data_IF_092368257817
#
_entry.id   IF_092368257817
#
_cell.length_a   1.000
_cell.length_b   1.000
_cell.length_c   1.000
_cell.angle_alpha   90.00
_cell.angle_beta   90.00
_cell.angle_gamma   90.00
#
_symmetry.space_group_name_H-M   'P 1'
#
loop_
_entity.id
_entity.type
_entity.pdbx_description
1 polymer ?
#
# COMPACT_ATOMS: atom_id res chain seq x y z
N UNK A 1 7.21 -15.83 6.50
CA UNK A 1 8.35 -15.15 5.98
C UNK A 1 8.53 -14.13 6.03
N UNK A 2 10.21 -13.95 6.92
CA UNK A 2 10.42 -12.66 7.49
C UNK A 2 10.71 -11.50 6.47
N UNK A 3 9.42 -10.56 6.66
CA UNK A 3 9.43 -8.98 6.25
C UNK A 3 10.81 -7.95 6.85
N UNK A 4 11.63 -7.86 6.05
CA UNK A 4 13.08 -6.90 6.82
C UNK A 4 12.75 -5.19 6.41
N UNK A 5 12.17 -4.48 6.79
CA UNK A 5 12.80 -3.02 6.03
C UNK A 5 14.05 -2.88 6.34
N UNK A 6 14.11 -2.44 5.37
CA UNK A 6 15.79 -1.66 4.90
C UNK A 6 16.11 -0.44 4.40
N UNK A 7 16.13 0.46 5.42
CA UNK A 7 16.34 2.06 5.45
C UNK A 7 16.92 2.65 3.87
N UNK A 8 18.15 2.31 4.09
CA UNK A 8 19.47 2.17 3.06
C UNK A 8 19.32 2.00 2.04
N UNK A 9 18.35 0.58 1.43
CA UNK A 9 17.99 0.35 0.40
C UNK A 9 16.64 0.92 0.09
N UNK A 10 16.21 1.29 0.64
CA UNK A 10 14.63 2.14 0.41
C UNK A 10 15.41 3.38 0.03
N UNK A 11 15.95 4.58 0.49
CA UNK A 11 16.53 5.17 0.33
C UNK A 11 17.19 5.53 -0.89
N UNK A 12 17.63 4.65 -1.45
CA UNK A 12 18.89 4.49 -2.27
C UNK A 12 17.89 4.19 -3.85
N UNK A 13 16.65 3.93 -3.61
CA UNK A 13 15.97 3.05 -4.94
C UNK A 13 16.12 4.28 -5.74
N UNK A 14 15.57 3.74 -6.99
CA UNK A 14 15.72 4.75 -7.75
C UNK A 14 14.39 4.58 -8.70
N UNK A 15 13.62 5.53 -8.43
CA UNK A 15 12.12 5.84 -9.03
C UNK A 15 11.87 6.84 -9.76
N UNK A 16 13.11 7.24 -10.32
CA UNK A 16 12.90 8.44 -11.34
C UNK A 16 12.11 8.10 -12.54
N UNK A 17 11.92 6.99 -12.72
CA UNK A 17 10.88 6.91 -14.05
C UNK A 17 9.45 6.57 -13.98
N UNK A 18 9.01 5.85 -12.36
CA UNK A 18 7.60 5.93 -12.26
C UNK A 18 7.14 7.42 -12.06
N UNK A 19 8.21 8.76 -11.34
CA UNK A 19 7.87 9.40 -11.32
C UNK A 19 7.37 10.44 -12.36
N UNK A 20 8.23 10.01 -13.76
CA UNK A 20 8.03 10.64 -14.72
C UNK A 20 6.90 9.90 -15.52
N UNK A 21 6.05 9.46 -15.04
CA UNK A 21 5.14 8.57 -15.41
C UNK A 21 3.72 9.18 -14.97
N UNK A 22 3.72 9.79 -13.20
CA UNK A 22 2.93 10.28 -12.81
C UNK A 22 2.30 11.69 -13.07
N UNK A 23 0.85 11.58 -13.04
CA UNK A 23 0.01 12.77 -13.65
C UNK A 23 -0.04 14.27 -12.94
N UNK A 24 0.15 13.76 -11.33
CA UNK A 24 1.13 15.10 -10.31
C UNK A 24 2.53 14.49 -9.70
N UNK A 25 3.48 14.79 -10.82
CA UNK A 25 4.90 14.88 -9.83
C UNK A 25 5.42 15.47 -8.56
N UNK A 26 4.62 16.43 -8.35
CA UNK A 26 4.53 16.85 -7.11
C UNK A 26 4.48 16.45 -5.94
N UNK A 27 3.07 15.11 -6.11
CA UNK A 27 3.08 14.11 -5.34
C UNK A 27 4.67 13.24 -4.84
N UNK A 28 5.75 13.43 -6.06
CA UNK A 28 6.79 12.59 -5.29
C UNK A 28 8.18 13.86 -5.03
N UNK A 29 6.93 14.52 -3.91
CA UNK A 29 8.45 15.55 -3.36
C UNK A 29 8.77 15.06 -2.61
N UNK A 30 10.00 15.62 -1.89
CA UNK A 30 10.69 14.45 -0.65
C UNK A 30 10.25 13.64 0.24
N UNK A 31 9.07 14.40 0.78
CA UNK A 31 8.17 13.63 1.57
C UNK A 31 7.42 12.49 1.41
N UNK A 32 6.83 12.32 0.31
CA UNK A 32 6.07 11.86 -0.78
C UNK A 32 7.03 10.37 -1.59
N UNK A 33 8.21 11.17 -1.37
CA UNK A 33 9.24 10.26 -2.57
C UNK A 33 9.29 9.21 -1.54
N UNK A 34 9.51 9.12 0.10
CA UNK A 34 10.06 8.21 0.82
C UNK A 34 9.13 6.97 0.80
N UNK A 35 7.78 7.30 0.97
CA UNK A 35 6.90 6.66 0.97
C UNK A 35 6.89 5.83 -0.39
N UNK A 36 6.81 6.06 -1.62
CA UNK A 36 6.72 5.66 -2.83
C UNK A 36 7.70 4.87 -3.31
N UNK A 37 9.03 5.30 -2.64
CA UNK A 37 10.04 3.98 -2.36
C UNK A 37 9.71 3.46 -1.76
N UNK A 38 9.32 3.09 -0.31
CA UNK A 38 8.90 2.32 0.62
C UNK A 38 7.92 1.20 0.07
N UNK A 39 6.87 1.88 -0.83
CA UNK A 39 6.01 0.92 -1.52
C UNK A 39 6.86 -0.19 -2.94
N UNK A 40 7.69 0.55 -3.83
CA UNK A 40 8.79 0.26 -4.84
C UNK A 40 9.37 -1.43 -4.20
N UNK A 41 10.13 -0.60 -3.21
CA UNK A 41 11.03 -1.63 -2.12
C UNK A 41 10.00 -2.85 -2.10
N UNK A 42 8.96 -2.78 -1.29
CA UNK A 42 8.02 -3.98 -0.52
C UNK A 42 8.10 -4.69 -2.10
N UNK A 43 7.24 -4.10 -2.88
CA UNK A 43 6.91 -4.83 -4.22
C UNK A 43 8.23 -5.77 -4.91
N UNK A 44 9.28 -5.27 -4.26
CA UNK A 44 10.27 -6.26 -4.63
C UNK A 44 10.75 -7.92 -4.32
N UNK A 45 9.90 -7.68 -2.80
CA UNK A 45 9.79 -8.77 -1.94
C UNK A 45 8.88 -10.10 -2.40
N UNK A 46 8.27 -9.77 -3.25
CA UNK A 46 7.08 -10.67 -3.87
C UNK A 46 7.36 -10.97 -5.38
N UNK A 47 7.17 -11.83 -5.80
CA UNK A 47 7.35 -11.74 -7.55
C UNK A 47 6.05 -12.59 -7.56
N UNK A 48 5.31 -12.35 -8.83
CA UNK A 48 4.40 -13.35 -9.78
C UNK A 48 3.15 -13.00 -8.94
N UNK A 49 2.69 -12.10 -8.03
CA UNK A 49 1.39 -11.76 -7.18
C UNK A 49 0.59 -10.68 -7.60
N UNK A 50 -0.61 -10.54 -7.28
CA UNK A 50 -1.25 -9.45 -7.05
C UNK A 50 -1.35 -8.83 -5.90
N UNK A 51 -1.51 -7.17 -5.97
CA UNK A 51 -0.98 -6.33 -5.61
C UNK A 51 -2.33 -5.49 -5.50
N UNK A 52 -2.73 -5.02 -3.86
CA UNK A 52 -3.83 -4.20 -4.31
C UNK A 52 -3.35 -3.09 -4.07
N UNK A 53 -4.07 -1.58 -4.80
CA UNK A 53 -4.09 -0.67 -4.13
C UNK A 53 -5.24 0.25 -4.30
N UNK A 54 -5.58 0.63 -2.76
CA UNK A 54 -6.92 1.05 -2.38
C UNK A 54 -6.84 2.24 -2.30
N UNK A 55 -7.50 3.32 -2.63
CA UNK A 55 -7.71 4.40 -2.60
C UNK A 55 -6.74 5.39 -3.81
N UNK A 56 -6.97 5.02 -5.00
CA UNK A 56 -5.98 5.36 -6.58
C UNK A 56 -5.89 6.58 -6.65
N UNK A 57 -7.02 7.50 -6.44
CA UNK A 57 -6.24 8.68 -6.73
C UNK A 57 -5.81 9.39 -7.79
N UNK A 58 -4.84 10.24 -8.15
CA UNK A 58 -3.51 10.28 -9.06
C UNK A 58 -3.10 9.07 -9.56
N UNK A 59 -3.23 7.79 -8.83
CA UNK A 59 -2.36 7.06 -9.21
C UNK A 59 -0.99 6.47 -8.73
N UNK A 60 -0.24 7.68 -7.96
CA UNK A 60 0.95 7.74 -7.05
C UNK A 60 1.74 6.35 -6.60
N UNK A 61 0.55 5.67 -5.60
CA UNK A 61 0.67 4.55 -4.83
C UNK A 61 1.05 3.20 -5.46
N UNK A 62 -0.27 3.30 -6.94
CA UNK A 62 -0.03 2.08 -8.05
C UNK A 62 1.11 2.11 -8.78
N UNK A 63 1.66 3.18 -9.03
CA UNK A 63 2.70 3.34 -9.99
C UNK A 63 3.93 2.94 -9.33
N UNK A 64 4.13 2.92 -7.40
CA UNK A 64 5.15 2.56 -6.67
C UNK A 64 5.19 1.51 -6.53
N UNK A 65 3.86 0.78 -5.77
CA UNK A 65 3.72 -0.36 -6.10
C UNK A 65 4.07 -1.48 -7.73
N UNK A 66 3.96 -0.74 -8.59
CA UNK A 66 4.45 -1.39 -10.10
C UNK A 66 5.63 -1.58 -10.68
N UNK A 67 7.12 -1.09 -9.01
CA UNK A 67 8.25 -1.24 -9.74
C UNK A 67 8.60 -2.73 -10.37
N UNK A 68 8.08 -3.39 -9.36
CA UNK A 68 8.19 -4.68 -9.71
C UNK A 68 7.32 -5.43 -10.90
N UNK A 69 8.04 -5.01 -12.13
CA UNK A 69 6.74 -5.49 -12.99
C UNK A 69 6.48 -7.16 -13.41
N UNK A 70 6.85 -7.98 -12.20
CA UNK A 70 6.76 -9.49 -12.23
C UNK A 70 5.22 -9.59 -11.48
N UNK A 71 4.73 -8.69 -10.76
CA UNK A 71 3.70 -8.39 -10.40
C UNK A 71 2.59 -7.46 -10.73
N UNK A 72 1.32 -8.03 -10.43
CA UNK A 72 -0.01 -7.56 -11.21
C UNK A 72 -0.38 -6.13 -10.03
N UNK A 73 -0.49 -5.19 -10.37
CA UNK A 73 -1.36 -4.17 -9.38
C UNK A 73 -2.76 -4.77 -9.70
N UNK A 74 -3.42 -4.34 -8.98
CA UNK A 74 -4.97 -3.78 -8.80
C UNK A 74 -5.55 -2.59 -8.34
N UNK A 75 -5.47 -1.64 -8.82
CA UNK A 75 -5.78 0.00 -8.10
C UNK A 75 -7.10 0.22 -8.14
N UNK A 76 -7.69 0.43 -6.84
CA UNK A 76 -9.23 0.28 -6.81
C UNK A 76 -9.74 2.35 -6.46
N UNK A 77 -10.42 2.61 -7.13
CA UNK A 77 -11.37 3.87 -6.53
C UNK A 77 -12.84 3.79 -6.62
N UNK A 78 -13.06 4.88 -5.55
CA UNK A 78 -14.97 4.96 -5.98
C UNK A 78 -14.77 5.96 -7.01
N UNK A 79 -14.00 6.64 -7.51
CA UNK A 79 -14.53 7.89 -8.68
C UNK A 79 -12.74 7.81 -9.15
N UNK A 80 -12.98 8.37 -10.55
CA UNK A 80 -12.39 8.34 -11.50
C UNK A 80 -11.75 9.67 -10.98
N UNK A 81 -10.43 9.50 -10.96
CA UNK A 81 -9.94 10.69 -10.96
C UNK A 81 -8.60 11.15 -11.50
N UNK A 82 -8.61 10.50 -12.89
CA UNK A 82 -7.25 10.42 -13.98
C UNK A 82 -6.24 9.88 -13.98
N UNK A 83 -6.07 8.71 -12.97
CA UNK A 83 -5.54 7.60 -12.80
C UNK A 83 -5.42 6.46 -13.86
N UNK A 84 -6.47 6.05 -14.39
CA UNK A 84 -6.77 5.23 -15.61
C UNK A 84 -6.22 5.38 -16.77
N UNK A 85 -5.64 6.90 -17.08
CA UNK A 85 -5.17 7.62 -17.97
C UNK A 85 -3.80 7.40 -18.02
N UNK A 86 -3.29 6.63 -16.96
CA UNK A 86 -1.54 6.54 -16.62
C UNK A 86 -1.70 4.97 -17.52
N UNK A 87 -0.22 4.87 -18.52
CA UNK A 87 -0.24 3.70 -19.19
C UNK A 87 0.96 2.58 -18.77
N UNK A 88 0.39 1.79 -17.50
CA UNK A 88 1.81 0.73 -17.40
C UNK A 88 1.23 -0.73 -17.60
N UNK A 89 1.59 -1.64 -18.58
CA UNK A 89 1.32 -2.94 -18.48
C UNK A 89 0.88 -3.66 -17.44
N UNK A 90 1.52 -3.66 -15.79
CA UNK A 90 1.22 -4.14 -14.70
C UNK A 90 0.24 -3.39 -14.17
N UNK A 91 -0.63 -2.29 -14.63
CA UNK A 91 -1.41 -1.62 -13.62
C UNK A 91 -2.93 -1.82 -14.35
N UNK A 92 -3.53 -2.57 -13.27
CA UNK A 92 -5.16 -2.46 -13.90
C UNK A 92 -6.04 -1.73 -12.79
N UNK A 93 -6.52 -0.65 -13.51
CA UNK A 93 -7.30 0.30 -12.62
C UNK A 93 -8.76 -0.28 -12.78
N UNK A 94 -9.67 -0.18 -11.73
CA UNK A 94 -10.62 -0.52 -11.45
C UNK A 94 -11.62 1.08 -10.45
N UNK A 95 -12.83 0.91 -10.95
CA UNK A 95 -13.65 2.34 -10.92
C UNK A 95 -15.05 0.96 -9.23
N UNK A 96 -14.56 1.16 -8.26
CA UNK A 96 -15.51 0.01 -7.45
C UNK A 96 -14.67 -0.17 -6.53
N UNK A 97 -15.51 -0.67 -5.03
CA UNK A 97 -15.23 -1.16 -4.22
C UNK A 97 -14.37 -2.75 -4.39
N UNK A 98 -12.94 -3.30 -3.77
CA UNK A 98 -12.59 -4.07 -3.95
C UNK A 98 -13.48 -5.49 -3.22
N UNK A 99 -14.08 -4.63 -2.37
CA UNK A 99 -14.77 -6.12 -1.40
C UNK A 99 -15.99 -6.77 -2.59
N UNK A 100 -16.16 -5.94 -3.46
CA UNK A 100 -17.16 -6.38 -4.31
C UNK A 100 -16.64 -6.98 -5.99
N UNK A 101 -15.31 -7.43 -6.00
CA UNK A 101 -14.73 -7.83 -6.68
C UNK A 101 -14.36 -9.46 -6.96
N UNK A 102 -15.49 -9.95 -7.00
CA UNK A 102 -16.09 -10.94 -7.18
C UNK A 102 -14.51 -12.36 -8.18
N UNK A 103 -13.70 -11.39 -8.84
CA UNK A 103 -12.45 -12.23 -9.89
C UNK A 103 -11.31 -12.30 -8.90
N UNK A 104 -11.57 -11.59 -7.64
CA UNK A 104 -10.08 -11.62 -6.96
C UNK A 104 -9.77 -13.07 -6.75
N UNK A 105 -8.23 -13.68 -6.64
CA UNK A 105 -8.00 -14.52 -6.44
C UNK A 105 -6.94 -14.03 -4.79
N UNK A 106 -7.72 -14.33 -3.82
CA UNK A 106 -6.99 -13.33 -1.89
C UNK A 106 -5.86 -14.72 -1.85
N UNK A 107 -5.81 -15.80 -2.86
CA UNK A 107 -4.20 -16.53 -2.12
C UNK A 107 -3.51 -16.18 -3.01
N UNK A 108 -3.22 -15.11 -4.07
CA UNK A 108 -2.73 -15.20 -5.19
C UNK A 108 -2.34 -13.60 -4.46
N UNK A 109 -2.94 -12.76 -3.47
CA UNK A 109 -2.72 -11.40 -3.04
C UNK A 109 -1.66 -11.56 -1.92
N UNK A 110 -0.61 -10.54 -2.17
CA UNK A 110 0.48 -10.57 -1.60
C UNK A 110 0.75 -9.23 -0.36
N UNK A 111 0.23 -8.00 -0.74
CA UNK A 111 -0.23 -6.92 -0.38
C UNK A 111 -1.13 -6.34 -0.72
N UNK A 112 -1.96 -5.30 -0.06
CA UNK A 112 -2.68 -4.42 0.19
C UNK A 112 -2.29 -3.27 0.59
N UNK A 113 -2.47 -2.08 -0.16
CA UNK A 113 -2.09 -1.17 0.21
C UNK A 113 -3.59 -0.22 0.49
N UNK A 114 -3.64 0.66 1.55
CA UNK A 114 -5.37 1.47 2.04
C UNK A 114 -4.65 2.67 2.50
N UNK A 115 -5.29 3.89 1.85
CA UNK A 115 -5.06 5.64 1.81
C UNK A 115 -6.64 5.35 1.11
N UNK A 116 -7.58 5.82 2.20
CA UNK A 116 -8.75 5.86 1.51
C UNK A 116 -9.84 6.71 2.61
N UNK A 117 -10.44 8.31 1.85
CA UNK A 117 -11.37 9.25 2.57
C UNK A 117 -13.01 8.31 2.82
N UNK A 118 -13.00 8.95 4.30
CA UNK A 118 -12.73 10.55 5.13
C UNK A 118 -11.36 10.34 6.30
N UNK A 119 -10.86 9.13 6.05
CA UNK A 119 -10.07 9.36 7.09
C UNK A 119 -10.40 9.25 8.45
N UNK A 120 -11.44 8.60 8.93
CA UNK A 120 -11.78 8.83 10.46
C UNK A 120 -12.01 7.20 11.02
N UNK A 121 -10.75 6.73 10.22
CA UNK A 121 -10.70 4.87 10.41
C UNK A 121 -12.15 4.12 9.94
N UNK A 122 -12.94 4.17 10.43
CA UNK A 122 -13.96 3.01 9.46
C UNK A 122 -14.24 2.47 8.52
N UNK A 123 -13.58 3.22 7.56
CA UNK A 123 -13.45 2.46 6.42
C UNK A 123 -12.30 1.32 6.23
N UNK A 124 -11.06 1.65 6.99
CA UNK A 124 -9.94 0.91 7.29
C UNK A 124 -10.28 -0.08 8.06
N UNK A 125 -11.13 -0.38 8.96
CA UNK A 125 -11.40 -0.99 10.00
C UNK A 125 -12.31 -2.14 9.15
N UNK A 126 -13.18 -1.49 8.73
CA UNK A 126 -14.34 -2.21 7.58
C UNK A 126 -13.37 -3.26 6.88
N UNK A 127 -12.05 -2.57 6.03
CA UNK A 127 -11.53 -3.45 5.37
C UNK A 127 -10.72 -4.76 6.19
N UNK A 128 -10.36 -4.23 7.06
CA UNK A 128 -9.33 -5.02 8.10
C UNK A 128 -10.00 -6.60 8.70
N UNK A 129 -11.33 -6.16 9.22
CA UNK A 129 -12.49 -7.24 9.35
C UNK A 129 -13.11 -7.98 7.93
N UNK A 130 -12.84 -7.39 7.05
CA UNK A 130 -13.15 -8.38 5.78
C UNK A 130 -12.36 -9.12 5.61
N UNK A 131 -10.95 -9.10 5.40
CA UNK A 131 -9.88 -9.35 5.24
C UNK A 131 -9.55 -10.11 6.51
N UNK A 132 -10.05 -10.20 7.37
CA UNK A 132 -9.90 -11.36 8.33
C UNK A 132 -11.20 -12.33 8.35
N UNK A 133 -12.14 -11.67 7.80
CA UNK A 133 -13.29 -13.04 7.69
C UNK A 133 -12.68 -13.89 6.21
N UNK A 134 -11.93 -13.43 5.81
CA UNK A 134 -11.59 -14.24 4.22
C UNK A 134 -10.68 -15.11 4.39
N UNK A 135 -9.83 -14.37 6.09
CA UNK A 135 -8.68 -15.62 6.73
C UNK A 135 -7.75 -15.35 5.50
N UNK A 136 -7.58 -14.20 5.17
CA UNK A 136 -6.70 -13.48 3.83
C UNK A 136 -5.20 -13.72 4.96
N UNK A 137 -4.13 -13.53 4.15
CA UNK A 137 -2.53 -13.89 4.04
C UNK A 137 -1.59 -12.96 3.69
N UNK A 138 -1.50 -12.06 4.26
CA UNK A 138 -0.45 -11.08 3.78
C UNK A 138 -0.11 -9.59 4.15
N UNK A 139 0.47 -8.86 3.45
CA UNK A 139 0.72 -7.57 4.12
C UNK A 139 -0.20 -6.11 3.46
N UNK A 140 -0.82 -5.61 4.59
CA UNK A 140 -1.34 -4.97 4.65
C UNK A 140 -0.13 -3.67 5.08
N UNK A 141 -0.13 -2.34 3.88
CA UNK A 141 0.04 -1.31 4.59
C UNK A 141 -0.90 0.01 4.83
N UNK A 142 -0.65 0.37 5.61
CA UNK A 142 -1.91 1.14 6.55
C UNK A 142 -1.60 2.81 6.14
N UNK A 143 -1.72 3.70 5.45
CA UNK A 143 -1.54 5.10 5.32
C UNK A 143 -2.39 6.03 6.67
N UNK A 144 -1.56 6.86 6.63
CA UNK A 144 -2.08 8.33 8.22
C UNK A 144 -2.33 7.95 9.38
N UNK A 145 -1.27 6.60 10.04
CA UNK A 145 -1.19 5.96 11.24
C UNK A 145 -0.95 7.15 12.08
N UNK A 146 -0.93 8.60 11.87
CA UNK A 146 0.22 9.56 12.37
C UNK A 146 -1.11 10.35 13.37
N UNK A 147 -0.23 11.16 14.42
CA UNK A 147 -1.68 11.83 14.99
C UNK A 147 -1.97 12.93 14.04
N UNK A 148 -1.58 13.23 12.77
CA UNK A 148 -2.57 14.20 11.82
C UNK A 148 -4.31 13.36 12.19
N UNK A 149 -4.52 12.47 12.38
CA UNK A 149 -5.45 11.82 11.94
C UNK A 149 -5.99 10.58 13.36
N UNK A 150 -6.21 11.51 14.16
CA UNK A 150 -6.34 10.70 15.68
C UNK A 150 -7.49 9.47 15.24
N UNK A 151 -8.62 9.32 14.71
CA UNK A 151 -9.45 8.28 14.66
C UNK A 151 -8.61 7.13 13.87
N UNK A 152 -7.88 7.35 12.77
CA UNK A 152 -7.03 6.09 12.40
C UNK A 152 -5.87 5.83 12.93
N UNK A 153 -5.44 6.75 14.12
CA UNK A 153 -3.80 6.15 14.94
C UNK A 153 -4.75 5.31 15.80
N UNK A 154 -5.92 6.05 16.86
CA UNK A 154 -6.79 5.06 17.88
C UNK A 154 -7.25 3.32 16.74
N UNK A 155 -7.81 3.36 15.53
CA UNK A 155 -7.65 2.20 15.12
C UNK A 155 -6.42 1.78 14.73
N UNK A 156 -4.72 2.13 14.85
CA UNK A 156 -3.96 1.49 14.74
C UNK A 156 -3.20 1.21 15.85
N UNK A 157 -3.65 1.83 16.76
CA UNK A 157 -3.32 1.25 17.96
C UNK A 157 -4.19 -0.17 18.33
N UNK A 158 -5.55 0.12 17.71
CA UNK A 158 -5.95 -0.86 18.34
C UNK A 158 -5.95 -2.31 17.53
N UNK A 159 -5.15 -2.35 16.75
CA UNK A 159 -4.64 -3.73 15.69
C UNK A 159 -4.12 -4.61 16.58
N UNK A 160 -4.14 -5.98 16.41
CA UNK A 160 -3.83 -6.76 17.12
C UNK A 160 -2.87 -7.81 16.59
N UNK A 161 -2.82 -8.16 14.99
CA UNK A 161 -2.19 -7.96 14.28
C UNK A 161 -0.80 -7.65 14.29
N UNK A 162 0.37 -8.86 13.81
CA UNK A 162 1.66 -8.55 14.04
C UNK A 162 1.62 -7.21 13.23
N UNK A 163 2.71 -6.08 13.53
CA UNK A 163 2.64 -4.45 12.98
C UNK A 163 3.80 -3.99 12.98
N UNK A 164 4.25 -3.18 12.61
CA UNK A 164 5.34 -2.24 12.48
C UNK A 164 5.45 -0.75 12.03
N UNK A 165 5.24 0.15 12.87
CA UNK A 165 5.31 1.22 12.13
C UNK A 165 6.59 1.61 11.60
N UNK A 166 6.51 1.94 10.09
CA UNK A 166 7.05 2.34 9.15
C UNK A 166 7.61 3.50 9.02
N UNK A 167 6.91 4.90 9.46
CA UNK A 167 6.92 6.38 8.83
C UNK A 167 8.08 6.91 8.76
N UNK A 168 9.68 6.05 9.08
CA UNK A 168 10.78 7.09 8.65
C UNK A 168 10.98 6.99 7.42
N UNK A 169 10.38 5.68 6.75
CA UNK A 169 10.97 5.61 5.52
C UNK A 169 9.13 5.34 4.27
N UNK A 170 7.73 6.18 5.38
CA UNK A 170 6.77 6.09 4.69
C UNK A 170 6.75 7.78 4.39
N UNK A 171 5.28 7.95 4.25
CA UNK A 171 4.24 9.06 4.48
C UNK A 171 4.85 10.16 5.78
N UNK A 172 4.63 11.07 5.92
CA UNK A 172 4.87 12.08 6.70
C UNK A 172 3.33 12.44 7.78
N UNK A 173 2.03 11.53 7.41
CA UNK A 173 1.16 11.65 8.22
C UNK A 173 1.59 10.04 9.28
N UNK A 174 2.07 9.39 8.94
CA UNK A 174 2.57 7.55 9.10
C UNK A 174 2.29 6.98 7.70
N UNK A 175 3.11 5.80 8.23
CA UNK A 175 3.06 4.53 7.27
C UNK A 175 2.79 3.15 8.18
N UNK A 176 1.99 2.61 8.23
CA UNK A 176 2.19 1.61 9.03
C UNK A 176 2.27 -0.03 8.35
N UNK A 177 2.75 -0.80 8.63
CA UNK A 177 2.66 -2.22 8.02
C UNK A 177 2.21 -3.12 8.96
N UNK A 178 1.22 -4.16 8.45
CA UNK A 178 0.55 -5.24 9.49
C UNK A 178 0.34 -6.51 8.69
N UNK A 179 1.28 -7.39 8.97
CA UNK A 179 1.00 -8.59 8.84
C UNK A 179 -0.53 -9.66 9.32
N UNK A 180 -1.04 -9.32 8.78
CA UNK A 180 -2.09 -11.00 8.34
C UNK A 180 -2.28 -12.24 8.73
N UNK A 181 -0.43 -12.96 8.26
CA UNK A 181 0.12 -14.25 8.24
C UNK A 181 0.86 -14.17 9.24
N UNK A 182 0.17 -15.07 10.63
CA UNK A 182 1.14 -14.65 11.94
C UNK A 182 2.23 -15.64 12.15
N UNK A 183 2.73 -16.07 10.70
CA UNK A 183 4.24 -16.48 10.54
C UNK A 183 5.07 -15.66 10.00
N UNK A 184 4.79 -14.25 9.78
CA UNK A 184 5.43 -13.84 9.26
C UNK A 184 6.29 -12.15 10.24
N UNK A 185 7.48 -12.44 10.39
CA UNK A 185 7.76 -11.03 11.51
C UNK A 185 8.09 -9.92 10.80
N UNK A 186 7.35 -8.97 10.97
CA UNK A 186 8.36 -7.11 10.31
C UNK A 186 9.27 -7.20 11.38
N UNK A 187 10.48 -6.62 10.76
CA UNK A 187 11.35 -5.81 11.59
C UNK A 187 12.11 -4.96 10.28
N UNK A 188 12.87 -4.06 11.40
CA UNK A 188 13.76 -3.43 10.79
C UNK A 188 15.08 -4.23 10.70
N UNK A 189 15.95 -3.76 9.36
CA UNK A 189 16.80 -4.39 9.46
C UNK A 189 17.80 -3.45 10.30
N UNK A 190 18.88 -3.94 11.37
CA UNK A 190 19.86 -3.24 11.98
C UNK A 190 20.77 -3.07 11.29
#
# INVERSE_FOLDING_TARGET
MNITINKEVIRGLNTDHLKAMSLNPNDWHEAGQSEYKLYAYLSTLFQGTTILDIGSRTGGSALALSYNEKNQIISYDLREQGASTIKKNNITWKIQDFRDDDTLDYDNISIIMIDVDPHDGTQEEEMFEFLDKKRWKGLVLLDDIGPQWPEIEDFWNRITFPKLDVSEVGHMSGTGAVSFDSKHELSWKS
#
